data_IF_551974034501
#
_entry.id   IF_551974034501
#
_cell.length_a   1.000
_cell.length_b   1.000
_cell.length_c   1.000
_cell.angle_alpha   90.00
_cell.angle_beta   90.00
_cell.angle_gamma   90.00
#
_symmetry.space_group_name_H-M   'P 1'
#
loop_
_entity.id
_entity.type
_entity.pdbx_description
1 polymer ?
#
# COMPACT_ATOMS: atom_id res chain seq x y z
N UNK A 1 19.46 -63.49 4.28
CA UNK A 1 20.66 -63.98 5.14
C UNK A 1 19.01 -63.51 6.42
N UNK A 2 18.79 -63.83 7.36
CA UNK A 2 18.82 -64.57 8.63
C UNK A 2 19.03 -63.34 9.76
N UNK A 3 18.30 -63.87 10.71
CA UNK A 3 17.16 -64.08 11.27
C UNK A 3 16.43 -63.70 12.66
N UNK A 4 15.19 -63.76 12.62
CA UNK A 4 14.50 -64.35 13.54
C UNK A 4 14.52 -64.23 14.98
N UNK A 5 13.36 -64.01 15.60
CA UNK A 5 13.13 -64.31 17.13
C UNK A 5 12.22 -63.27 17.65
N UNK A 6 11.41 -63.11 18.76
CA UNK A 6 10.36 -64.44 19.34
C UNK A 6 9.46 -63.43 19.58
N UNK A 7 8.03 -63.36 19.83
CA UNK A 7 7.06 -64.01 19.82
C UNK A 7 6.48 -64.12 21.77
N UNK A 8 5.18 -63.57 21.67
CA UNK A 8 3.80 -64.59 21.72
C UNK A 8 3.03 -63.52 22.52
N UNK A 9 1.70 -63.47 22.16
CA UNK A 9 0.22 -63.98 21.71
C UNK A 9 -0.78 -64.13 23.11
N UNK A 10 -1.84 -63.54 22.77
CA UNK A 10 -2.86 -64.36 23.46
C UNK A 10 -3.80 -63.46 23.46
N UNK A 11 -5.20 -62.70 23.00
CA UNK A 11 -6.58 -63.11 22.66
C UNK A 11 -7.42 -62.74 24.32
N UNK A 12 -9.00 -62.40 23.99
CA UNK A 12 -9.72 -62.27 22.95
C UNK A 12 -11.11 -62.32 23.53
N UNK A 13 -11.65 -61.42 22.36
CA UNK A 13 -13.49 -61.59 22.72
C UNK A 13 -14.91 -61.08 24.04
N UNK A 14 -15.32 -60.41 23.71
CA UNK A 14 -16.85 -60.11 24.06
C UNK A 14 -17.44 -61.50 24.08
N UNK A 15 -18.46 -61.00 25.11
CA UNK A 15 -20.19 -60.51 24.68
C UNK A 15 -20.89 -60.12 25.69
N UNK A 16 -22.10 -59.10 25.37
CA UNK A 16 -23.57 -58.72 26.13
C UNK A 16 -23.92 -59.74 27.27
N UNK A 17 -25.25 -59.56 28.12
CA UNK A 17 -26.16 -59.84 28.65
C UNK A 17 -26.49 -58.83 29.56
N UNK A 18 -27.87 -58.81 29.75
CA UNK A 18 -28.51 -58.05 30.80
C UNK A 18 -29.56 -59.09 31.50
N UNK A 19 -30.25 -58.00 32.84
CA UNK A 19 -31.21 -58.89 33.72
C UNK A 19 -31.38 -57.24 34.57
N UNK A 20 -32.88 -56.82 34.85
CA UNK A 20 -34.46 -57.18 35.34
C UNK A 20 -34.13 -56.23 36.09
N UNK A 21 -35.23 -55.06 36.41
CA UNK A 21 -36.71 -54.47 36.74
C UNK A 21 -36.50 -54.46 38.43
N UNK A 22 -37.90 -54.08 39.17
CA UNK A 22 -39.05 -53.41 38.52
C UNK A 22 -39.79 -52.02 39.36
N UNK A 23 -40.66 -51.26 38.84
CA UNK A 23 -41.53 -50.95 39.38
C UNK A 23 -42.51 -49.75 38.71
N UNK A 24 -43.36 -49.76 39.65
CA UNK A 24 -44.97 -49.52 38.67
C UNK A 24 -45.98 -48.36 38.29
N UNK A 25 -46.79 -48.80 37.19
CA UNK A 25 -47.20 -47.44 36.36
C UNK A 25 -48.34 -46.62 37.47
N UNK A 26 -48.78 -44.96 37.17
CA UNK A 26 -50.34 -44.97 37.28
C UNK A 26 -50.75 -43.68 36.37
N UNK A 27 -51.64 -43.94 35.78
CA UNK A 27 -52.75 -43.54 35.13
C UNK A 27 -52.53 -41.63 34.50
N UNK A 28 -53.28 -41.99 33.27
CA UNK A 28 -53.65 -40.87 32.47
C UNK A 28 -54.52 -40.26 33.14
N UNK A 29 -55.65 -39.40 32.73
CA UNK A 29 -56.81 -38.98 32.25
C UNK A 29 -56.69 -38.02 30.89
N UNK A 30 -57.15 -38.01 29.56
CA UNK A 30 -57.82 -37.58 28.79
C UNK A 30 -59.07 -36.75 29.18
N UNK A 31 -58.87 -35.26 28.48
CA UNK A 31 -59.86 -34.37 28.14
C UNK A 31 -59.45 -33.38 27.53
N UNK A 32 -60.03 -33.59 26.29
CA UNK A 32 -60.75 -32.43 25.63
C UNK A 32 -60.00 -31.31 24.49
N UNK A 33 -59.88 -31.31 23.43
CA UNK A 33 -59.66 -30.51 22.61
C UNK A 33 -60.47 -29.14 22.81
N UNK A 34 -59.93 -27.69 23.23
CA UNK A 34 -60.61 -26.09 22.72
C UNK A 34 -59.90 -25.37 21.71
N UNK A 35 -59.91 -25.59 20.55
CA UNK A 35 -59.63 -24.56 19.59
C UNK A 35 -60.00 -23.25 20.12
N UNK A 36 -59.31 -21.98 19.94
CA UNK A 36 -59.78 -20.69 20.32
C UNK A 36 -58.61 -20.01 19.19
N UNK A 37 -58.66 -19.71 18.51
CA UNK A 37 -57.94 -18.26 17.67
C UNK A 37 -57.99 -17.02 18.47
N UNK A 38 -56.80 -16.34 18.25
CA UNK A 38 -55.89 -15.40 18.72
C UNK A 38 -54.51 -15.42 18.62
N UNK A 39 -54.34 -14.60 17.60
CA UNK A 39 -53.68 -13.40 17.30
C UNK A 39 -53.15 -12.62 18.16
N UNK A 40 -51.78 -13.23 18.36
CA UNK A 40 -50.66 -11.88 18.79
C UNK A 40 -48.90 -13.24 18.50
N UNK A 41 -48.52 -12.50 17.26
CA UNK A 41 -47.61 -13.13 17.38
C UNK A 41 -45.88 -12.14 18.08
N UNK A 42 -46.20 -13.29 19.48
CA UNK A 42 -45.11 -12.74 20.28
C UNK A 42 -43.90 -13.52 19.69
N UNK A 43 -43.11 -13.21 19.14
CA UNK A 43 -41.86 -14.44 18.83
C UNK A 43 -41.33 -15.19 20.28
N UNK A 44 -41.24 -16.94 19.48
CA UNK A 44 -41.43 -17.39 20.32
C UNK A 44 -39.86 -17.32 21.13
N UNK A 45 -39.44 -17.93 22.38
CA UNK A 45 -38.07 -17.60 23.00
C UNK A 45 -37.36 -18.42 22.45
N UNK A 46 -35.59 -17.95 22.18
CA UNK A 46 -34.65 -18.77 21.11
C UNK A 46 -34.80 -19.15 19.89
N UNK A 47 -35.47 -18.25 18.73
CA UNK A 47 -34.69 -18.61 17.82
C UNK A 47 -33.50 -19.00 17.44
N UNK A 48 -32.54 -20.09 17.67
CA UNK A 48 -31.29 -20.32 17.31
C UNK A 48 -30.79 -19.84 16.17
N UNK A 49 -28.90 -19.71 16.43
CA UNK A 49 -28.24 -19.41 15.08
C UNK A 49 -28.65 -20.40 14.11
N UNK A 50 -28.56 -21.71 14.15
CA UNK A 50 -28.81 -22.81 13.46
C UNK A 50 -29.98 -22.62 12.61
N UNK A 51 -31.07 -22.09 13.76
CA UNK A 51 -32.56 -21.83 13.10
C UNK A 51 -32.50 -20.68 11.62
N UNK A 52 -32.13 -19.57 12.22
CA UNK A 52 -31.82 -18.71 11.39
C UNK A 52 -31.15 -19.05 9.70
N UNK A 53 -29.77 -19.84 9.87
CA UNK A 53 -29.22 -20.31 9.05
C UNK A 53 -30.12 -21.03 8.30
N UNK A 54 -30.80 -21.95 8.50
CA UNK A 54 -31.54 -23.09 7.79
C UNK A 54 -32.57 -21.79 7.65
N UNK A 55 -32.70 -20.65 7.62
CA UNK A 55 -34.19 -19.94 6.59
C UNK A 55 -34.08 -19.52 5.92
N UNK A 56 -34.98 -19.07 4.82
CA UNK A 56 -34.41 -18.36 3.36
C UNK A 56 -33.75 -17.61 3.68
N UNK A 57 -33.45 -16.47 3.02
CA UNK A 57 -32.19 -15.36 2.81
C UNK A 57 -33.86 -14.31 3.24
N UNK A 58 -34.71 -14.12 2.78
CA UNK A 58 -35.23 -13.23 2.87
C UNK A 58 -36.29 -13.05 4.69
N UNK A 59 -36.94 -14.82 5.16
CA UNK A 59 -36.89 -14.85 6.46
C UNK A 59 -35.85 -14.53 7.11
N UNK A 60 -34.58 -14.85 7.11
CA UNK A 60 -33.79 -14.35 7.72
C UNK A 60 -33.22 -12.59 7.96
N UNK A 61 -32.98 -11.94 6.94
CA UNK A 61 -33.27 -10.54 7.27
C UNK A 61 -34.59 -10.23 7.74
N UNK A 62 -35.87 -10.64 7.97
CA UNK A 62 -36.95 -10.35 8.38
C UNK A 62 -36.66 -10.71 9.77
N UNK A 63 -36.45 -11.59 10.09
CA UNK A 63 -35.63 -12.35 11.61
C UNK A 63 -35.13 -11.24 12.29
N UNK A 64 -34.16 -11.38 11.43
CA UNK A 64 -32.33 -10.55 12.38
C UNK A 64 -32.97 -8.48 11.95
N UNK A 65 -33.71 -8.03 11.28
CA UNK A 65 -34.38 -7.07 11.39
C UNK A 65 -35.19 -6.66 12.50
N UNK A 66 -36.13 -7.60 13.60
CA UNK A 66 -36.69 -7.33 14.67
C UNK A 66 -35.99 -7.60 15.66
N UNK A 67 -34.54 -8.12 15.54
CA UNK A 67 -33.73 -8.49 16.96
C UNK A 67 -33.22 -7.00 17.21
N UNK A 68 -32.62 -6.84 18.69
CA UNK A 68 -31.98 -5.63 19.21
C UNK A 68 -30.65 -5.98 18.40
N UNK A 69 -29.88 -4.86 18.71
CA UNK A 69 -28.41 -4.96 17.71
C UNK A 69 -27.35 -6.00 18.67
N UNK A 70 -27.90 -6.08 20.17
CA UNK A 70 -26.69 -7.41 20.45
C UNK A 70 -26.96 -8.45 19.83
N UNK A 71 -28.23 -8.92 19.75
CA UNK A 71 -29.04 -10.25 19.49
C UNK A 71 -28.51 -10.44 18.12
N UNK A 72 -28.64 -9.18 16.91
CA UNK A 72 -28.46 -9.63 15.30
C UNK A 72 -27.08 -9.74 15.42
N UNK A 73 -25.63 -9.09 16.10
CA UNK A 73 -24.54 -9.14 16.31
C UNK A 73 -23.97 -10.53 16.41
N UNK A 74 -24.42 -11.04 18.05
CA UNK A 74 -24.54 -12.40 17.97
C UNK A 74 -24.92 -13.54 16.83
N UNK A 75 -26.15 -13.04 16.21
CA UNK A 75 -26.24 -14.08 15.33
C UNK A 75 -25.01 -14.46 14.15
N UNK A 76 -24.57 -12.51 13.62
CA UNK A 76 -23.78 -12.52 12.85
C UNK A 76 -22.38 -12.74 13.25
N UNK A 77 -22.01 -13.31 14.29
CA UNK A 77 -20.46 -13.19 14.45
C UNK A 77 -20.63 -15.39 14.47
N UNK A 78 -21.79 -15.13 14.84
CA UNK A 78 -21.96 -17.11 14.86
C UNK A 78 -22.11 -18.09 13.06
N UNK A 79 -22.83 -17.09 12.89
CA UNK A 79 -23.07 -17.67 11.15
C UNK A 79 -22.31 -17.73 10.49
N UNK A 80 -22.50 -18.93 9.28
CA UNK A 80 -21.69 -18.56 8.21
C UNK A 80 -21.29 -17.52 7.50
N UNK A 81 -20.39 -17.36 7.08
CA UNK A 81 -19.81 -15.48 6.20
C UNK A 81 -20.40 -15.51 5.02
N UNK A 82 -21.05 -16.50 3.95
CA UNK A 82 -21.46 -16.07 2.96
C UNK A 82 -23.07 -15.66 3.00
N UNK A 83 -23.66 -16.42 4.52
CA UNK A 83 -25.23 -16.50 4.48
C UNK A 83 -25.11 -15.09 4.79
N UNK A 84 -24.21 -14.46 5.83
CA UNK A 84 -23.88 -13.12 6.80
C UNK A 84 -24.40 -12.02 5.36
N UNK A 85 -23.01 -12.59 4.51
CA UNK A 85 -22.94 -11.37 3.28
C UNK A 85 -23.99 -11.44 2.34
N UNK A 86 -24.81 -12.42 1.67
CA UNK A 86 -26.19 -12.41 1.34
C UNK A 86 -27.30 -11.86 2.01
N UNK A 87 -27.71 -11.66 3.34
CA UNK A 87 -27.83 -10.78 4.15
C UNK A 87 -28.06 -9.96 4.21
N UNK A 88 -26.60 -9.07 3.99
CA UNK A 88 -26.14 -7.51 4.14
C UNK A 88 -26.63 -7.40 2.74
N UNK A 89 -26.32 -7.71 1.81
CA UNK A 89 -26.88 -7.52 0.68
C UNK A 89 -28.38 -7.34 0.21
N UNK A 90 -29.55 -7.42 1.43
CA UNK A 90 -31.11 -7.49 1.40
C UNK A 90 -31.35 -6.30 2.64
N UNK A 91 -30.39 -6.03 3.18
CA UNK A 91 -31.12 -5.55 4.64
C UNK A 91 -30.84 -3.96 4.00
N UNK A 92 -31.59 -2.74 5.48
CA UNK A 92 -30.89 -2.06 5.63
C UNK A 92 -29.74 -1.78 5.50
N UNK A 93 -28.96 -0.22 4.76
CA UNK A 93 -27.74 0.09 5.16
C UNK A 93 -27.06 0.32 6.56
N UNK A 94 -27.89 0.64 7.06
CA UNK A 94 -27.93 1.68 8.54
C UNK A 94 -27.85 0.69 9.55
N UNK A 95 -28.89 -0.08 9.27
CA UNK A 95 -28.69 -1.51 9.95
C UNK A 95 -27.46 -2.38 10.27
N UNK A 96 -26.97 -2.64 8.57
CA UNK A 96 -26.27 -3.57 8.50
C UNK A 96 -24.96 -2.81 9.22
N UNK A 97 -24.32 -1.72 8.66
CA UNK A 97 -23.13 -0.92 9.40
C UNK A 97 -23.03 -0.71 10.68
N UNK A 98 -24.51 -0.63 11.53
CA UNK A 98 -24.44 -0.94 13.00
C UNK A 98 -24.33 -2.27 13.68
N UNK A 99 -24.51 -2.93 13.16
CA UNK A 99 -24.41 -4.62 13.09
C UNK A 99 -22.43 -5.09 12.68
N UNK A 100 -22.43 -4.58 11.55
CA UNK A 100 -20.52 -5.02 11.15
C UNK A 100 -20.21 -4.13 11.88
N UNK A 101 -20.31 -2.92 12.35
CA UNK A 101 -19.44 -2.30 13.61
C UNK A 101 -19.69 -2.73 14.74
N UNK A 102 -20.29 -3.69 15.29
CA UNK A 102 -20.33 -4.36 16.32
C UNK A 102 -19.71 -5.77 16.57
N UNK A 103 -19.68 -6.65 14.98
CA UNK A 103 -18.97 -7.83 14.79
C UNK A 103 -17.60 -7.98 15.49
N UNK A 104 -17.27 -9.30 15.77
CA UNK A 104 -15.78 -9.52 16.19
C UNK A 104 -14.73 -8.92 14.96
N UNK A 105 -13.82 -8.71 15.31
CA UNK A 105 -12.97 -8.37 14.02
C UNK A 105 -12.76 -9.17 13.21
N UNK A 106 -12.09 -10.41 13.70
CA UNK A 106 -11.73 -11.17 12.47
C UNK A 106 -13.16 -11.96 11.40
N UNK A 107 -14.35 -11.74 12.02
CA UNK A 107 -15.49 -12.00 11.49
C UNK A 107 -15.80 -10.87 10.62
N UNK A 108 -15.65 -9.36 11.36
CA UNK A 108 -16.05 -8.59 10.35
C UNK A 108 -14.80 -8.21 9.13
N UNK A 109 -14.04 -8.87 9.07
CA UNK A 109 -12.95 -8.44 8.07
C UNK A 109 -13.05 -10.05 7.00
N UNK A 110 -13.71 -11.03 7.90
CA UNK A 110 -13.81 -12.38 6.49
C UNK A 110 -15.33 -11.65 6.04
N UNK A 111 -16.28 -11.08 6.43
CA UNK A 111 -17.31 -10.41 5.76
C UNK A 111 -17.01 -9.39 5.16
N UNK A 112 -15.94 -8.53 5.14
CA UNK A 112 -15.72 -6.92 4.49
C UNK A 112 -15.21 -7.48 3.31
N UNK A 113 -14.36 -8.80 2.77
CA UNK A 113 -13.77 -9.69 1.65
C UNK A 113 -14.70 -9.53 1.06
N UNK A 114 -15.53 -10.41 0.97
CA UNK A 114 -16.62 -10.68 0.60
C UNK A 114 -17.77 -10.15 -0.01
N UNK A 115 -18.30 -8.67 0.70
CA UNK A 115 -19.08 -7.68 0.31
C UNK A 115 -18.86 -7.41 -1.02
N UNK A 116 -20.13 -6.75 -1.96
CA UNK A 116 -19.79 -6.05 -2.98
C UNK A 116 -18.90 -4.71 -2.66
N UNK A 117 -17.89 -3.77 -3.39
CA UNK A 117 -17.12 -2.77 -2.77
C UNK A 117 -18.06 -1.58 -2.65
N UNK A 118 -19.15 -1.43 -3.27
CA UNK A 118 -20.36 -0.36 -3.19
C UNK A 118 -20.52 -0.21 -1.57
N UNK A 119 -21.30 -1.83 -1.26
CA UNK A 119 -21.74 -1.68 -0.03
C UNK A 119 -20.98 -1.55 1.28
N UNK A 120 -19.64 -2.28 1.02
CA UNK A 120 -18.18 -1.85 1.75
C UNK A 120 -18.12 -0.25 1.98
N UNK A 121 -17.97 0.75 0.88
CA UNK A 121 -18.13 1.70 1.07
C UNK A 121 -19.11 2.46 1.39
N UNK A 122 -20.54 2.29 1.43
CA UNK A 122 -21.80 2.29 2.48
C UNK A 122 -21.34 1.89 4.05
N UNK A 123 -20.74 0.84 4.46
CA UNK A 123 -20.87 0.73 5.95
C UNK A 123 -19.89 1.19 6.21
N UNK A 124 -17.94 2.01 5.31
CA UNK A 124 -17.39 2.36 5.92
C UNK A 124 -17.89 4.07 6.24
N UNK A 125 -18.68 4.43 5.34
CA UNK A 125 -19.45 5.93 5.43
C UNK A 125 -20.27 6.05 6.72
N UNK A 126 -20.56 5.05 7.09
CA UNK A 126 -21.98 4.80 8.33
C UNK A 126 -21.08 4.96 9.97
N UNK A 127 -19.81 4.02 10.06
CA UNK A 127 -19.59 3.54 10.96
C UNK A 127 -18.40 4.47 11.71
N UNK A 128 -18.16 4.75 12.89
CA UNK A 128 -17.58 5.19 13.54
C UNK A 128 -15.18 4.60 13.11
N UNK A 129 -15.31 5.57 13.57
CA UNK A 129 -13.46 5.61 13.14
C UNK A 129 -12.76 4.36 14.14
N UNK A 130 -13.10 4.58 15.46
CA UNK A 130 -12.43 3.31 16.39
C UNK A 130 -12.86 2.01 16.27
N UNK A 131 -14.33 1.78 15.28
CA UNK A 131 -14.63 0.90 14.87
C UNK A 131 -14.08 0.19 13.85
N UNK A 132 -14.11 1.98 12.84
CA UNK A 132 -13.19 0.76 11.53
C UNK A 132 -11.90 0.40 11.70
N UNK A 133 -11.15 1.52 12.86
CA UNK A 133 -9.50 1.05 12.86
C UNK A 133 -9.44 -0.49 13.51
N UNK A 134 -10.31 -0.81 14.29
CA UNK A 134 -10.04 -2.47 14.63
C UNK A 134 -10.90 -3.72 13.51
N UNK A 135 -11.65 -3.40 12.60
CA UNK A 135 -12.03 -3.95 11.76
C UNK A 135 -11.13 -4.43 10.25
N UNK A 136 -11.87 -3.25 9.71
CA UNK A 136 -10.83 -3.11 8.12
C UNK A 136 -9.46 -3.70 8.03
N UNK A 137 -8.40 -3.30 9.22
CA UNK A 137 -7.40 -4.40 8.97
C UNK A 137 -7.79 -5.90 8.84
N UNK A 138 -8.26 -6.17 9.04
CA UNK A 138 -8.99 -7.80 9.26
C UNK A 138 -9.34 -8.45 7.48
N UNK A 139 -9.75 -7.21 7.00
CA UNK A 139 -9.97 -7.56 5.40
C UNK A 139 -8.78 -7.93 4.32
N UNK A 140 -8.48 -8.28 3.97
CA UNK A 140 -7.42 -8.17 2.64
C UNK A 140 -6.59 -7.24 2.14
N UNK A 141 -5.57 -6.33 2.22
CA UNK A 141 -5.11 -4.87 1.49
C UNK A 141 -5.72 -4.80 0.22
N UNK A 142 -5.65 -6.02 -0.36
CA UNK A 142 -6.03 -5.83 -1.89
C UNK A 142 -7.88 -5.08 -1.88
N UNK A 143 -8.79 -5.85 -1.15
CA UNK A 143 -10.29 -5.32 -0.40
C UNK A 143 -10.14 -4.29 -0.37
N UNK A 144 -9.00 -4.00 0.56
CA UNK A 144 -9.33 -2.60 1.18
C UNK A 144 -9.06 -1.41 -0.03
N UNK A 145 -8.36 -1.56 -0.67
CA UNK A 145 -7.66 -0.52 -1.74
C UNK A 145 -9.04 -0.10 -2.81
N UNK A 146 -9.74 -1.33 -2.96
CA UNK A 146 -11.14 -1.05 -3.83
C UNK A 146 -11.55 0.14 -3.09
N UNK A 147 -12.18 0.49 -1.83
CA UNK A 147 -12.76 1.67 -1.28
C UNK A 147 -12.14 3.10 -1.52
N UNK A 148 -13.00 3.48 -1.99
CA UNK A 148 -12.39 4.88 -2.43
C UNK A 148 -11.31 5.41 -1.45
N UNK A 149 -10.02 6.00 -1.81
CA UNK A 149 -9.52 6.66 -0.67
C UNK A 149 -9.81 8.11 -0.10
N UNK A 150 -10.49 8.98 -0.72
CA UNK A 150 -11.26 10.04 -0.15
C UNK A 150 -12.29 9.46 0.91
N UNK A 151 -12.88 8.63 0.69
CA UNK A 151 -13.81 8.54 1.79
C UNK A 151 -13.51 7.26 2.56
N UNK A 152 -11.83 6.81 2.67
CA UNK A 152 -10.83 5.99 3.75
C UNK A 152 -10.30 7.31 4.27
N UNK A 153 -10.11 8.60 3.87
CA UNK A 153 -9.27 9.43 4.99
C UNK A 153 -10.24 10.32 5.44
N UNK A 154 -11.18 10.77 4.70
CA UNK A 154 -12.72 11.36 5.54
C UNK A 154 -12.97 10.30 7.06
N UNK A 155 -13.37 8.99 7.13
CA UNK A 155 -13.59 8.26 7.72
C UNK A 155 -12.48 7.45 8.65
N UNK A 156 -11.58 7.92 8.28
CA UNK A 156 -10.49 7.21 9.57
C UNK A 156 -9.05 8.16 9.76
N UNK A 157 -9.60 9.65 10.17
CA UNK A 157 -8.75 10.74 10.37
C UNK A 157 -6.97 10.45 11.33
N UNK A 158 -7.30 9.33 11.67
CA UNK A 158 -6.13 8.83 12.82
C UNK A 158 -5.15 8.31 12.21
N UNK A 159 -5.54 7.70 11.12
CA UNK A 159 -4.44 6.38 10.44
C UNK A 159 -3.86 7.26 9.32
N UNK A 160 -2.59 6.84 9.05
CA UNK A 160 -1.75 7.51 7.97
C UNK A 160 -2.13 7.41 7.09
N UNK A 161 -1.79 7.84 6.05
CA UNK A 161 -2.69 8.26 4.85
C UNK A 161 -1.72 6.79 3.76
N UNK A 162 -0.59 6.37 4.05
CA UNK A 162 -0.06 5.13 3.62
C UNK A 162 -0.13 4.32 4.04
N UNK A 163 -1.05 4.03 5.00
CA UNK A 163 -1.86 2.64 5.09
C UNK A 163 -3.13 2.29 4.25
N UNK A 164 -3.40 3.56 3.89
CA UNK A 164 -5.29 3.54 3.10
C UNK A 164 -4.93 3.75 1.99
N UNK A 165 -4.27 4.40 1.26
CA UNK A 165 -3.86 4.41 -0.42
C UNK A 165 -3.32 3.08 -1.14
N UNK A 166 -3.59 3.10 -2.12
CA UNK A 166 -3.26 2.05 -2.72
C UNK A 166 -1.77 1.89 -3.33
N UNK A 167 -0.99 0.57 -3.03
CA UNK A 167 0.40 0.62 -3.72
C UNK A 167 0.61 0.44 -4.71
N UNK A 168 1.54 0.56 -5.65
CA UNK A 168 2.03 0.31 -6.93
C UNK A 168 3.52 -0.12 -6.42
N UNK A 169 3.65 -1.51 -6.84
CA UNK A 169 5.07 -1.66 -6.68
C UNK A 169 5.77 -0.98 -7.76
N UNK A 170 7.45 -0.52 -7.49
CA UNK A 170 8.31 0.08 -8.38
C UNK A 170 8.28 -1.01 -9.44
N UNK A 171 8.63 -0.44 -10.73
CA UNK A 171 8.92 -0.63 -12.23
C UNK A 171 9.97 -0.80 -12.42
N UNK A 172 10.55 -2.07 -12.47
CA UNK A 172 12.26 -1.93 -13.06
C UNK A 172 12.43 -1.96 -14.16
N UNK A 173 12.61 -0.97 -15.27
CA UNK A 173 13.42 -1.44 -16.77
C UNK A 173 13.52 -3.08 -16.95
N UNK A 174 12.75 -3.73 -18.17
CA UNK A 174 13.24 -4.73 -18.10
C UNK A 174 14.44 -5.87 -18.75
N UNK A 175 15.16 -4.09 -19.40
CA UNK A 175 16.28 -4.37 -20.13
C UNK A 175 18.33 -3.96 -18.88
N UNK A 176 17.35 -3.73 -17.95
CA UNK A 176 18.38 -3.46 -16.84
C UNK A 176 19.12 -4.68 -15.89
N UNK A 177 20.29 -5.02 -15.93
CA UNK A 177 20.78 -6.46 -15.36
C UNK A 177 20.57 -6.23 -14.10
N UNK A 178 20.40 -7.69 -13.97
CA UNK A 178 20.06 -8.22 -11.98
C UNK A 178 21.28 -7.51 -11.50
N UNK A 179 20.83 -7.43 -10.24
CA UNK A 179 22.01 -7.16 -9.00
C UNK A 179 22.86 -9.06 -9.26
N UNK A 180 24.19 -8.49 -8.77
CA UNK A 180 24.86 -9.53 -8.87
C UNK A 180 25.24 -10.31 -6.84
N UNK A 181 24.87 -11.41 -6.54
CA UNK A 181 24.92 -11.66 -5.35
C UNK A 181 26.39 -11.70 -4.92
N UNK A 182 27.27 -11.22 -3.76
CA UNK A 182 28.33 -11.77 -3.20
C UNK A 182 28.01 -12.30 -2.33
N UNK A 183 28.70 -11.76 -0.87
CA UNK A 183 29.06 -12.41 0.34
C UNK A 183 27.42 -12.33 1.02
N UNK A 184 26.74 -13.59 1.30
CA UNK A 184 25.48 -13.75 1.67
C UNK A 184 25.31 -14.78 3.12
N UNK A 185 25.20 -14.10 3.83
CA UNK A 185 24.87 -14.99 5.20
C UNK A 185 23.52 -14.45 6.22
N UNK A 186 23.51 -15.14 6.74
CA UNK A 186 21.81 -14.60 7.86
C UNK A 186 21.45 -13.77 7.97
N UNK A 187 22.95 -12.57 8.45
CA UNK A 187 22.55 -11.55 8.61
C UNK A 187 23.57 -10.45 8.21
N UNK A 188 23.93 -10.53 6.62
CA UNK A 188 25.13 -9.94 6.02
C UNK A 188 24.50 -10.49 4.65
N UNK A 189 24.05 -9.31 3.83
CA UNK A 189 24.37 -9.96 2.20
C UNK A 189 24.90 -8.46 1.44
N UNK A 190 25.91 -8.77 0.89
CA UNK A 190 26.78 -7.41 -0.45
C UNK A 190 26.21 -7.92 -1.29
N UNK A 191 25.55 -7.19 -2.42
CA UNK A 191 25.33 -7.18 -3.92
C UNK A 191 26.10 -6.18 -4.56
N UNK A 192 26.24 -6.61 -5.98
CA UNK A 192 27.02 -5.38 -6.87
C UNK A 192 25.72 -5.62 -7.83
N UNK A 193 25.39 -4.02 -8.48
CA UNK A 193 24.17 -3.45 -9.36
C UNK A 193 25.11 -2.81 -10.33
N UNK A 194 25.11 -3.92 -11.31
CA UNK A 194 25.77 -3.87 -12.51
C UNK A 194 25.43 -1.72 -13.05
N UNK A 195 24.18 -2.10 -13.24
CA UNK A 195 23.77 -0.48 -14.01
C UNK A 195 22.67 0.21 -13.06
N UNK A 196 22.72 1.04 -12.76
CA UNK A 196 21.43 2.31 -12.62
C UNK A 196 21.34 3.47 -13.49
N UNK A 197 20.59 3.47 -13.90
CA UNK A 197 20.31 4.63 -14.76
C UNK A 197 19.53 5.90 -14.23
N UNK A 198 19.41 7.28 -14.20
CA UNK A 198 19.40 8.53 -13.62
C UNK A 198 17.64 8.51 -13.51
N UNK A 199 17.23 8.66 -12.18
CA UNK A 199 15.44 8.20 -12.33
C UNK A 199 14.63 7.58 -12.79
N UNK A 200 15.14 6.16 -13.10
CA UNK A 200 15.30 4.99 -12.89
C UNK A 200 14.82 4.28 -11.78
N UNK A 201 14.27 3.18 -11.65
CA UNK A 201 13.96 2.23 -10.67
C UNK A 201 14.87 1.68 -10.63
N UNK A 202 15.88 0.37 -10.05
CA UNK A 202 16.89 -0.58 -10.02
C UNK A 202 16.81 -1.17 -8.77
N UNK A 203 16.46 -2.47 -9.54
CA UNK A 203 16.55 -3.78 -7.99
C UNK A 203 18.04 -3.72 -7.56
N UNK A 204 17.73 -3.77 -5.87
CA UNK A 204 19.15 -3.27 -5.47
C UNK A 204 19.29 -4.69 -4.31
N UNK A 205 18.77 -5.05 -3.55
CA UNK A 205 18.77 -6.62 -2.54
C UNK A 205 17.53 -7.05 -3.19
N UNK A 206 17.28 -8.39 -3.02
CA UNK A 206 16.21 -9.55 -2.54
C UNK A 206 16.38 -10.44 -1.55
N UNK A 207 17.46 -10.05 -0.48
CA UNK A 207 17.69 -11.23 0.95
C UNK A 207 19.05 -10.78 1.76
N UNK A 208 19.13 -10.54 2.79
CA UNK A 208 18.46 -11.73 3.54
C UNK A 208 17.13 -11.04 4.16
N UNK A 209 16.16 -12.15 4.98
CA UNK A 209 14.96 -11.73 5.89
C UNK A 209 15.33 -10.69 6.50
N UNK A 210 14.17 -9.88 6.75
CA UNK A 210 12.63 -10.27 6.28
C UNK A 210 12.77 -9.63 4.80
N UNK A 211 13.70 -8.81 4.25
CA UNK A 211 13.34 -8.13 2.85
C UNK A 211 12.94 -9.22 1.95
N UNK A 212 12.22 -9.08 1.24
CA UNK A 212 11.77 -9.73 -0.35
C UNK A 212 12.35 -8.83 -1.56
N UNK A 213 12.24 -7.75 -1.51
CA UNK A 213 12.55 -6.70 -2.53
C UNK A 213 12.95 -5.33 -1.99
N UNK A 214 13.88 -4.95 -2.18
CA UNK A 214 14.72 -3.61 -2.42
C UNK A 214 15.20 -2.76 -3.49
N UNK A 215 14.43 -1.83 -3.98
CA UNK A 215 14.52 -0.89 -4.76
C UNK A 215 15.08 0.36 -4.53
N UNK A 216 15.42 1.11 -5.65
CA UNK A 216 16.03 2.26 -5.12
C UNK A 216 16.01 3.02 -6.69
N UNK A 217 15.84 4.69 -6.51
CA UNK A 217 15.81 5.17 -8.19
C UNK A 217 16.96 6.33 -6.94
N UNK A 218 17.74 6.61 -8.45
CA UNK A 218 19.01 7.54 -8.41
C UNK A 218 19.12 9.02 -8.89
N UNK A 219 19.93 10.06 -8.37
CA UNK A 219 19.78 11.40 -9.38
C UNK A 219 20.24 10.91 -10.43
N UNK A 220 21.83 9.94 -10.54
CA UNK A 220 22.81 10.10 -11.54
C UNK A 220 22.94 8.81 -11.82
N UNK A 221 23.06 8.50 -13.08
CA UNK A 221 23.90 7.15 -13.49
C UNK A 221 25.43 6.26 -12.29
N UNK A 222 25.00 5.14 -12.45
CA UNK A 222 26.20 4.38 -11.27
C UNK A 222 26.18 3.41 -12.20
N UNK A 223 27.25 2.85 -12.31
CA UNK A 223 27.91 1.35 -12.38
C UNK A 223 28.71 0.77 -11.42
N UNK A 224 28.74 -0.50 -10.90
CA UNK A 224 29.04 -1.22 -10.11
C UNK A 224 28.57 -1.07 -8.71
N UNK A 225 27.64 -0.43 -8.49
CA UNK A 225 27.12 0.09 -7.25
C UNK A 225 27.48 -1.02 -5.93
N UNK A 226 27.93 -1.16 -5.27
CA UNK A 226 27.89 -2.05 -3.91
C UNK A 226 26.99 -1.92 -2.93
N UNK A 227 26.04 -2.87 -2.72
CA UNK A 227 25.48 -2.49 -1.64
C UNK A 227 25.41 -3.61 -0.40
N UNK A 228 25.76 -2.96 0.84
CA UNK A 228 25.15 -4.09 2.18
C UNK A 228 24.15 -3.86 2.44
N UNK A 229 23.81 -4.88 3.11
CA UNK A 229 22.58 -4.70 3.89
C UNK A 229 23.28 -6.06 5.67
N UNK A 230 23.64 -5.36 6.01
CA UNK A 230 23.82 -5.92 8.00
C UNK A 230 22.26 -6.04 8.48
N UNK A 231 22.10 -7.18 9.15
CA UNK A 231 20.98 -7.75 9.86
C UNK A 231 21.39 -7.88 11.65
N UNK A 232 20.70 -7.28 12.14
CA UNK A 232 20.80 -7.49 13.75
C UNK A 232 19.72 -8.25 14.62
N UNK A 233 19.00 -8.52 13.84
CA UNK A 233 17.63 -9.36 14.45
C UNK A 233 16.84 -8.33 15.26
N UNK A 234 16.59 -8.97 16.52
CA UNK A 234 16.04 -7.79 17.48
C UNK A 234 17.08 -6.97 18.43
N UNK A 235 17.96 -7.40 18.29
CA UNK A 235 19.29 -6.57 18.99
C UNK A 235 19.47 -5.12 18.29
N UNK A 236 19.44 -3.94 18.95
CA UNK A 236 19.62 -2.70 18.91
C UNK A 236 20.71 -2.44 18.69
N UNK A 237 21.18 -1.65 17.63
CA UNK A 237 22.94 -1.12 17.40
C UNK A 237 23.26 -0.25 18.48
N UNK A 238 24.66 -0.31 18.45
CA UNK A 238 25.28 0.27 19.57
C UNK A 238 25.07 1.48 19.68
N UNK A 239 24.97 2.61 18.50
CA UNK A 239 25.12 3.81 17.67
C UNK A 239 24.34 4.46 17.26
N UNK A 240 22.59 3.92 17.89
CA UNK A 240 21.46 4.34 18.01
C UNK A 240 21.24 4.79 19.35
N UNK A 241 20.14 6.01 18.99
CA UNK A 241 19.49 6.24 20.47
C UNK A 241 18.14 5.31 20.47
N UNK A 242 17.87 5.26 22.16
CA UNK A 242 16.34 4.38 22.16
C UNK A 242 15.31 4.67 21.16
N UNK A 243 14.30 3.06 20.72
CA UNK A 243 13.37 3.80 20.19
C UNK A 243 12.49 4.70 20.65
N UNK A 244 11.17 5.33 20.24
CA UNK A 244 10.46 6.10 20.83
C UNK A 244 9.91 5.47 21.78
N UNK A 245 9.32 6.24 22.57
CA UNK A 245 8.34 5.44 23.88
C UNK A 245 7.08 4.64 23.06
N UNK A 246 6.55 3.48 23.27
CA UNK A 246 5.43 2.64 23.24
C UNK A 246 6.00 1.49 21.57
N UNK A 247 7.26 2.35 21.16
CA UNK A 247 8.18 1.06 20.30
C UNK A 247 8.12 -0.01 20.83
N UNK A 248 7.71 -1.25 19.89
CA UNK A 248 8.09 -2.80 19.86
C UNK A 248 9.01 -2.79 19.13
N UNK A 249 10.29 -3.13 19.39
CA UNK A 249 11.27 -3.57 17.55
C UNK A 249 11.09 -5.17 17.43
N UNK A 250 10.45 -5.29 16.26
CA UNK A 250 10.68 -6.72 15.48
C UNK A 250 12.44 -6.84 15.52
N UNK A 251 12.73 -5.98 14.45
CA UNK A 251 13.98 -6.25 13.64
C UNK A 251 15.13 -4.93 13.33
N UNK A 252 16.31 -4.66 13.66
CA UNK A 252 17.00 -4.17 13.19
C UNK A 252 17.83 -4.27 12.19
N UNK A 253 18.48 -3.31 11.15
CA UNK A 253 19.34 -3.50 9.81
C UNK A 253 19.88 -2.40 9.54
N UNK A 254 21.38 -2.25 8.65
CA UNK A 254 21.77 -1.15 8.27
C UNK A 254 22.03 -1.62 6.57
N UNK A 255 22.12 -0.52 5.78
CA UNK A 255 22.15 -0.62 4.44
C UNK A 255 22.82 0.54 4.06
N UNK A 256 24.24 0.09 3.49
CA UNK A 256 24.80 0.90 3.04
C UNK A 256 25.20 0.81 1.17
N UNK A 257 25.67 1.98 0.91
CA UNK A 257 25.68 2.33 -0.75
C UNK A 257 27.08 2.14 -1.02
N UNK A 258 28.20 2.02 -0.67
CA UNK A 258 29.57 2.49 -0.25
C UNK A 258 29.39 3.78 -0.36
N UNK A 259 30.11 4.52 -1.26
CA UNK A 259 30.96 5.89 -1.30
C UNK A 259 29.57 6.70 -1.81
N UNK A 260 28.52 6.21 -2.46
CA UNK A 260 26.97 7.13 -3.15
C UNK A 260 26.95 7.30 -1.69
N UNK A 261 26.36 9.03 -1.62
CA UNK A 261 26.03 10.01 -0.60
C UNK A 261 24.28 9.50 -0.50
N UNK A 262 23.93 9.57 0.56
CA UNK A 262 22.44 9.72 0.24
C UNK A 262 21.68 10.43 -0.15
N UNK A 263 22.44 11.58 -0.04
CA UNK A 263 21.52 13.17 -1.26
C UNK A 263 21.52 12.32 -3.07
N UNK A 264 22.00 11.08 -3.19
CA UNK A 264 22.28 10.52 -4.73
C UNK A 264 21.01 9.88 -4.44
N UNK A 265 20.00 9.77 -3.49
CA UNK A 265 18.73 8.29 -3.68
C UNK A 265 17.61 9.37 -3.66
N UNK A 266 17.25 9.40 -5.23
CA UNK A 266 15.67 10.06 -4.97
C UNK A 266 14.90 9.64 -4.34
N UNK A 267 14.62 8.10 -4.02
CA UNK A 267 13.48 7.30 -3.38
C UNK A 267 13.80 6.22 -3.44
N UNK A 268 13.88 5.04 -2.07
CA UNK A 268 13.87 3.85 -2.29
C UNK A 268 12.93 3.79 -1.82
N UNK A 269 12.38 2.15 -1.89
CA UNK A 269 11.42 1.34 -1.63
C UNK A 269 11.85 -0.01 -1.03
N UNK A 270 11.25 -0.77 -0.16
CA UNK A 270 11.21 -1.90 0.31
C UNK A 270 9.86 -3.01 0.30
N UNK A 271 10.01 -4.36 -0.05
CA UNK A 271 9.03 -4.78 0.21
C UNK A 271 9.58 -6.12 1.90
N UNK A 272 8.73 -5.94 2.96
CA UNK A 272 9.53 -6.94 3.84
C UNK A 272 8.51 -7.28 4.99
N UNK A 273 8.78 -8.65 5.49
CA UNK A 273 7.30 -9.25 6.25
C UNK A 273 7.40 -9.03 7.52
N UNK A 274 6.36 -9.34 8.10
CA UNK A 274 6.52 -9.76 9.94
C UNK A 274 5.93 -10.81 10.20
N UNK A 275 6.36 -11.63 11.09
CA UNK A 275 6.49 -12.84 11.42
C UNK A 275 4.40 -12.80 12.38
N UNK A 276 3.42 -13.14 12.27
CA UNK A 276 2.21 -12.58 13.13
C UNK A 276 2.77 -13.04 14.66
N UNK A 277 3.22 -14.21 14.73
CA UNK A 277 3.91 -14.95 16.01
C UNK A 277 4.31 -13.87 17.20
N UNK A 278 5.05 -12.49 16.40
CA UNK A 278 5.53 -11.68 17.17
C UNK A 278 4.09 -10.17 17.05
N UNK A 279 3.79 -10.56 16.10
CA UNK A 279 2.44 -9.22 16.22
C UNK A 279 1.50 -10.10 17.45
N UNK A 280 1.19 -10.88 17.90
CA UNK A 280 0.23 -11.51 19.04
C UNK A 280 0.77 -11.63 19.99
N UNK A 281 2.00 -12.37 20.18
CA UNK A 281 2.94 -12.56 21.39
C UNK A 281 3.29 -10.52 21.90
N UNK A 282 3.27 -9.57 21.18
CA UNK A 282 3.63 -8.38 21.75
C UNK A 282 2.19 -7.38 21.98
N UNK A 283 0.93 -7.91 20.88
CA UNK A 283 -0.55 -7.17 21.15
C UNK A 283 0.10 -6.12 19.93
N UNK A 284 0.72 -6.38 18.81
CA UNK A 284 1.20 -5.05 17.94
C UNK A 284 0.04 -5.23 16.90
N UNK A 285 -0.55 -3.78 16.98
CA UNK A 285 -1.84 -3.39 16.08
C UNK A 285 -1.25 -3.21 14.68
N UNK A 286 -2.05 -3.92 13.48
CA UNK A 286 -1.74 -4.16 12.43
C UNK A 286 -1.01 -2.67 11.62
N UNK A 287 -1.76 -1.49 12.18
CA UNK A 287 -2.01 -0.11 11.60
C UNK A 287 -0.34 0.33 12.06
N UNK A 288 0.21 0.02 13.49
CA UNK A 288 0.99 0.52 13.50
C UNK A 288 2.70 -0.03 13.35
N UNK A 289 2.71 -0.73 12.59
CA UNK A 289 3.79 -1.27 11.66
C UNK A 289 4.78 -0.32 10.74
N UNK A 290 5.61 0.21 11.32
CA UNK A 290 6.60 1.46 10.75
C UNK A 290 7.80 0.93 10.72
N UNK A 291 8.94 1.89 9.58
CA UNK A 291 9.95 1.57 9.42
C UNK A 291 10.73 3.00 9.57
N UNK A 292 11.42 2.48 10.88
CA UNK A 292 12.03 3.72 11.90
C UNK A 292 13.66 3.89 10.80
N UNK A 293 13.92 4.83 9.81
CA UNK A 293 15.27 5.11 9.78
C UNK A 293 15.71 5.91 10.98
N UNK A 294 17.15 5.66 10.77
CA UNK A 294 18.00 6.23 11.61
C UNK A 294 18.29 7.69 10.80
N UNK A 295 17.94 9.00 11.43
CA UNK A 295 18.68 10.23 11.02
C UNK A 295 20.10 10.10 11.71
N UNK A 296 21.27 10.09 11.21
CA UNK A 296 22.59 10.22 12.45
C UNK A 296 22.76 11.73 12.69
N UNK A 297 22.33 12.92 11.78
CA UNK A 297 22.52 14.41 12.01
C UNK A 297 21.68 14.61 13.05
N UNK A 298 20.72 14.10 13.31
CA UNK A 298 19.53 14.32 14.16
C UNK A 298 20.03 13.49 15.64
N UNK A 299 20.52 12.30 15.76
CA UNK A 299 20.29 11.36 16.36
C UNK A 299 19.75 11.01 16.75
N UNK A 300 18.33 11.10 15.88
CA UNK A 300 16.87 10.29 16.15
C UNK A 300 16.27 9.39 15.56
N UNK A 301 15.59 8.39 15.63
CA UNK A 301 14.67 7.89 14.57
C UNK A 301 13.45 8.45 13.91
N UNK A 302 13.49 8.05 12.92
CA UNK A 302 12.57 8.63 11.85
C UNK A 302 11.61 7.74 11.19
N UNK A 303 10.25 7.97 11.69
CA UNK A 303 9.61 6.56 11.23
C UNK A 303 9.13 6.98 10.14
N UNK A 304 8.45 6.34 9.35
CA UNK A 304 8.28 5.98 7.70
C UNK A 304 7.14 5.28 7.99
N UNK A 305 5.63 5.26 7.79
CA UNK A 305 4.21 4.61 7.86
C UNK A 305 4.78 3.94 6.83
N UNK A 306 4.71 2.27 7.10
CA UNK A 306 4.45 1.00 6.45
C UNK A 306 2.70 1.23 5.35
N UNK A 307 2.94 0.23 4.50
CA UNK A 307 1.69 0.20 3.56
C UNK A 307 1.74 -1.53 4.08
N UNK A 308 0.69 -2.63 4.46
CA UNK A 308 0.20 -3.78 4.37
C UNK A 308 -0.40 -4.01 3.03
N UNK A 309 0.67 -5.17 2.59
CA UNK A 309 0.14 -5.32 1.07
C UNK A 309 -0.27 -6.58 0.82
N UNK A 310 0.32 -8.06 1.57
CA UNK A 310 -0.76 -8.81 1.85
C UNK A 310 -0.28 -9.51 3.09
N UNK A 311 -1.45 -10.90 3.06
CA UNK A 311 -1.39 -11.15 4.66
C UNK A 311 -0.96 -13.08 4.14
N UNK A 312 -0.59 -13.59 4.45
CA UNK A 312 -1.20 -15.43 4.67
C UNK A 312 -0.91 -15.76 6.49
N UNK A 313 -1.11 -17.48 6.71
CA UNK A 313 -1.09 -17.86 7.51
C UNK A 313 -0.05 -17.58 8.67
N UNK A 314 0.97 -17.17 8.30
CA UNK A 314 2.30 -16.82 9.15
C UNK A 314 2.61 -15.57 9.25
N UNK A 315 2.54 -14.97 7.68
CA UNK A 315 3.00 -13.45 7.92
C UNK A 315 2.32 -12.74 7.17
N UNK A 316 2.92 -11.22 7.97
CA UNK A 316 1.90 -10.11 7.04
C UNK A 316 2.74 -9.38 6.14
N UNK A 317 3.09 -9.16 4.78
CA UNK A 317 3.99 -8.29 4.40
C UNK A 317 3.82 -7.17 4.60
N UNK A 318 4.40 -6.21 3.98
CA UNK A 318 4.76 -4.56 4.36
C UNK A 318 5.25 -4.13 2.97
N UNK A 319 5.20 -2.96 2.50
CA UNK A 319 5.64 -1.67 1.61
C UNK A 319 5.94 -0.73 2.26
N UNK A 320 7.17 -0.02 2.11
CA UNK A 320 7.43 0.98 2.66
C UNK A 320 8.34 1.94 1.94
N UNK A 321 8.40 3.10 1.50
CA UNK A 321 8.90 4.27 1.01
C UNK A 321 10.33 4.73 2.06
N UNK A 322 11.40 5.35 1.69
CA UNK A 322 12.20 5.92 2.28
C UNK A 322 12.58 7.08 1.87
N UNK A 323 13.28 7.69 1.52
CA UNK A 323 14.17 9.34 1.39
C UNK A 323 15.48 8.64 0.97
N UNK A 324 16.21 7.61 1.36
CA UNK A 324 17.74 7.12 1.24
C UNK A 324 17.94 6.17 2.19
N UNK A 325 19.10 5.46 2.28
CA UNK A 325 19.87 4.24 3.44
C UNK A 325 19.97 4.90 4.65
N UNK A 326 20.31 4.25 6.10
CA UNK A 326 21.15 4.05 6.77
C UNK A 326 20.67 2.52 7.34
N UNK A 327 20.90 2.74 9.04
CA UNK A 327 20.35 2.72 9.62
C UNK A 327 19.42 2.32 10.22
N UNK A 328 17.76 0.81 10.02
CA UNK A 328 16.59 1.01 10.15
C UNK A 328 16.29 0.48 11.49
N UNK A 329 14.62 0.25 11.43
CA UNK A 329 14.45 -0.52 12.96
C UNK A 329 12.65 -0.70 12.48
N UNK A 330 12.69 -2.28 12.03
CA UNK A 330 10.89 -2.42 11.91
C UNK A 330 10.33 -2.69 13.52
N UNK A 331 9.42 -1.60 13.64
CA UNK A 331 8.78 -1.29 14.76
C UNK A 331 7.28 -1.44 14.69
N UNK A 332 6.49 -1.77 15.57
CA UNK A 332 5.24 -1.63 16.01
C UNK A 332 4.56 -1.16 17.42
N UNK A 333 3.36 -0.53 17.55
CA UNK A 333 2.95 -0.41 19.07
C UNK A 333 1.13 -1.21 18.84
N UNK A 334 0.81 -1.23 20.37
CA UNK A 334 -0.19 -1.82 20.45
C UNK A 334 -1.41 -1.05 20.41
N UNK A 335 -1.40 0.11 20.25
CA UNK A 335 -1.90 1.55 19.99
C UNK A 335 -1.90 2.24 18.61
N UNK A 336 -2.42 2.85 18.14
CA UNK A 336 -2.30 3.79 16.99
C UNK A 336 -1.06 4.67 16.65
N UNK A 337 -0.19 4.83 16.27
CA UNK A 337 0.87 5.77 16.21
C UNK A 337 0.03 7.16 16.14
N UNK A 338 0.12 8.01 17.07
CA UNK A 338 0.03 9.63 16.84
C UNK A 338 0.22 9.95 15.73
N UNK A 339 -0.40 10.92 14.79
CA UNK A 339 -0.23 11.68 13.41
C UNK A 339 0.46 13.06 13.98
N UNK A 340 1.93 13.28 13.87
CA UNK A 340 2.19 14.03 14.78
C UNK A 340 2.70 15.33 13.09
N UNK A 341 2.27 15.04 12.33
CA UNK A 341 2.02 15.94 10.84
C UNK A 341 0.89 15.98 10.17
N UNK A 342 0.60 17.29 10.11
CA UNK A 342 -0.39 17.64 8.93
C UNK A 342 0.38 18.46 7.50
N UNK A 343 -0.24 17.58 6.41
CA UNK A 343 -0.06 18.29 4.93
C UNK A 343 -0.76 19.10 4.93
N UNK A 344 -1.15 20.31 3.90
CA UNK A 344 -1.71 21.04 3.90
C UNK A 344 -1.09 21.67 2.63
N UNK A 345 -1.75 23.10 2.03
CA UNK A 345 -1.13 23.70 0.74
C UNK A 345 -0.77 22.85 -0.60
N UNK A 346 -0.86 21.18 -1.01
CA UNK A 346 -0.94 20.83 -1.99
C UNK A 346 -1.02 21.78 -3.27
N UNK A 347 0.06 22.53 -4.15
CA UNK A 347 0.32 23.50 -5.46
C UNK A 347 0.98 22.93 -6.23
N UNK A 348 0.76 22.86 -7.34
CA UNK A 348 1.78 22.57 -8.42
C UNK A 348 1.82 24.06 -9.63
N UNK A 349 2.59 23.96 -9.53
CA UNK A 349 3.57 25.64 -10.81
C UNK A 349 4.50 25.20 -11.66
N UNK A 350 4.13 25.67 -13.19
CA UNK A 350 3.07 26.45 -13.20
C UNK A 350 2.16 25.71 -13.43
N UNK A 351 0.46 26.43 -12.89
CA UNK A 351 -0.86 25.84 -13.20
C UNK A 351 -1.05 25.04 -14.32
N UNK A 352 -0.50 25.59 -15.89
CA UNK A 352 -0.61 24.93 -16.82
C UNK A 352 0.68 24.42 -17.74
N UNK A 353 1.23 23.69 -16.98
CA UNK A 353 2.75 23.14 -17.77
C UNK A 353 2.71 22.58 -18.98
N UNK A 354 3.50 22.96 -19.83
CA UNK A 354 4.06 21.88 -21.25
C UNK A 354 4.63 20.70 -20.87
N UNK A 355 4.33 20.02 -21.57
CA UNK A 355 5.42 18.95 -21.90
C UNK A 355 7.01 19.50 -21.71
N UNK A 356 7.98 18.37 -21.10
CA UNK A 356 9.27 18.80 -20.76
C UNK A 356 9.32 20.06 -19.97
N UNK A 357 8.45 20.80 -19.41
CA UNK A 357 8.44 21.88 -18.54
C UNK A 357 8.67 21.60 -17.12
N UNK A 358 9.47 21.84 -16.30
CA UNK A 358 9.84 21.81 -15.00
C UNK A 358 8.68 21.88 -14.17
N UNK A 359 8.01 21.44 -13.60
CA UNK A 359 6.86 21.33 -12.64
C UNK A 359 7.16 21.36 -11.24
N UNK A 360 6.86 22.71 -10.68
CA UNK A 360 7.04 22.31 -9.02
C UNK A 360 6.02 22.18 -7.92
N UNK A 361 5.97 21.07 -7.69
CA UNK A 361 4.91 20.42 -6.35
C UNK A 361 5.63 21.20 -5.10
N UNK A 362 4.50 21.71 -4.73
CA UNK A 362 4.83 22.50 -2.83
C UNK A 362 3.90 21.89 -2.38
N UNK A 363 4.24 21.70 -1.20
CA UNK A 363 2.81 21.93 0.20
C UNK A 363 3.72 22.34 1.28
N UNK A 364 2.90 22.61 2.38
CA UNK A 364 3.21 22.71 3.74
C UNK A 364 2.88 21.66 5.03
N UNK A 365 4.19 21.86 5.85
CA UNK A 365 4.22 20.53 6.48
C UNK A 365 4.25 21.00 8.06
N UNK A 366 2.93 20.92 8.66
CA UNK A 366 2.69 21.47 10.39
C UNK A 366 3.05 20.55 10.91
N UNK A 367 3.90 20.62 11.57
CA UNK A 367 4.33 19.74 13.12
C UNK A 367 3.06 19.90 14.19
N UNK A 368 2.46 19.52 14.94
CA UNK A 368 1.20 18.98 15.43
C UNK A 368 2.34 18.89 17.14
N UNK A 369 3.30 18.35 16.81
CA UNK A 369 4.00 18.29 18.39
C UNK A 369 4.59 19.23 18.91
N UNK A 370 5.24 18.38 20.01
CA UNK A 370 5.75 19.77 21.22
C UNK A 370 7.59 19.56 20.93
N UNK A 371 7.77 18.52 20.08
CA UNK A 371 9.37 18.51 19.56
C UNK A 371 9.24 18.70 18.52
N UNK A 372 10.80 19.43 17.96
CA UNK A 372 11.43 19.33 16.38
C UNK A 372 11.47 17.78 15.66
N UNK A 373 10.55 17.51 14.49
CA UNK A 373 10.68 16.17 14.30
C UNK A 373 10.81 16.53 12.54
N UNK A 374 11.13 15.13 12.10
CA UNK A 374 11.20 15.09 10.67
C UNK A 374 10.22 14.22 10.11
N UNK A 375 9.58 14.88 8.71
CA UNK A 375 8.87 14.26 7.94
C UNK A 375 9.65 13.46 6.79
N UNK A 376 8.97 12.07 6.76
CA UNK A 376 9.31 11.58 5.39
C UNK A 376 8.80 12.15 4.37
N UNK A 377 8.61 12.83 3.66
CA UNK A 377 7.64 12.90 2.52
C UNK A 377 7.57 12.18 1.41
N UNK A 378 6.73 11.73 0.93
CA UNK A 378 6.55 10.90 -0.54
C UNK A 378 6.20 11.52 -1.81
N UNK A 379 6.45 11.93 -2.46
CA UNK A 379 5.39 12.53 -3.74
C UNK A 379 5.02 11.26 -4.48
N UNK A 380 3.93 10.91 -5.23
CA UNK A 380 3.42 10.27 -5.55
C UNK A 380 2.62 10.73 -6.67
N UNK A 381 2.87 10.47 -7.90
CA UNK A 381 2.21 10.52 -9.75
C UNK A 381 1.66 9.64 -9.94
N UNK A 382 0.52 9.63 -10.67
CA UNK A 382 -0.07 8.85 -10.87
C UNK A 382 -0.49 7.17 -10.67
N UNK A 383 -0.49 7.63 -8.82
CA UNK A 383 -0.29 6.35 -8.23
C UNK A 383 1.19 5.70 -8.01
N UNK A 384 2.09 6.00 -8.94
CA UNK A 384 3.13 5.49 -8.73
C UNK A 384 4.07 6.48 -7.82
N UNK A 385 5.22 5.88 -7.54
CA UNK A 385 6.15 6.80 -6.38
C UNK A 385 7.41 7.70 -7.69
N UNK A 386 7.53 9.00 -6.95
CA UNK A 386 8.21 9.64 -7.86
C UNK A 386 9.25 10.04 -7.05
N UNK A 387 8.93 10.44 -6.08
CA UNK A 387 10.73 10.68 -5.21
C UNK A 387 10.19 11.01 -3.63
N UNK A 388 10.88 11.20 -2.51
CA UNK A 388 10.96 10.91 -1.23
C UNK A 388 12.05 11.63 -0.73
N UNK A 389 11.97 12.81 0.21
CA UNK A 389 12.87 13.12 0.63
C UNK A 389 12.40 13.62 2.68
N UNK A 390 13.30 13.87 3.43
CA UNK A 390 12.92 14.32 4.61
C UNK A 390 12.67 16.09 4.81
N UNK A 391 12.07 16.09 5.44
CA UNK A 391 11.93 17.54 6.02
C UNK A 391 11.95 17.72 7.54
N UNK A 392 12.89 18.55 8.40
CA UNK A 392 12.62 18.78 9.62
C UNK A 392 11.71 20.03 9.89
N UNK A 393 11.15 19.87 10.82
CA UNK A 393 9.94 21.04 11.07
C UNK A 393 10.12 21.11 12.50
N UNK A 394 10.37 22.45 12.89
CA UNK A 394 9.88 22.77 14.34
C UNK A 394 8.72 22.39 15.59
N UNK A 395 8.81 22.45 16.53
CA UNK A 395 8.04 22.36 17.37
C UNK A 395 6.72 22.94 16.69
N UNK A 396 5.28 22.75 17.25
CA UNK A 396 4.10 23.93 16.56
C UNK A 396 4.63 24.29 14.97
N UNK A 397 5.03 24.26 14.31
CA UNK A 397 5.77 25.32 13.28
C UNK A 397 5.23 24.61 12.14
N UNK A 398 5.82 25.58 10.84
CA UNK A 398 5.34 24.48 9.97
C UNK A 398 6.42 24.89 8.55
N UNK A 399 6.82 23.78 8.08
CA UNK A 399 8.08 24.47 6.52
C UNK A 399 7.54 23.71 5.30
N UNK A 400 8.00 24.13 4.80
CA UNK A 400 7.32 23.78 3.05
C UNK A 400 8.53 22.66 2.67
N UNK A 401 7.96 21.55 1.53
CA UNK A 401 8.85 21.05 0.78
C UNK A 401 8.33 20.76 -0.49
N UNK A 402 9.34 21.15 -1.17
CA UNK A 402 9.50 21.33 -2.25
C UNK A 402 10.05 20.27 -3.69
N UNK A 403 9.34 19.28 -4.88
CA UNK A 403 9.71 18.76 -5.20
C UNK A 403 9.77 19.24 -7.53
N UNK A 404 10.60 18.63 -8.05
CA UNK A 404 10.34 19.20 -9.20
C UNK A 404 10.57 18.18 -10.14
N UNK A 405 9.58 18.09 -10.90
CA UNK A 405 9.20 16.97 -11.75
C UNK A 405 8.88 17.23 -13.28
N UNK A 406 9.20 16.29 -14.12
CA UNK A 406 8.65 16.66 -15.63
C UNK A 406 7.87 15.65 -16.26
N UNK A 407 6.75 15.71 -16.81
CA UNK A 407 5.85 14.90 -17.24
C UNK A 407 5.75 15.31 -18.68
N UNK A 408 5.39 14.19 -19.72
CA UNK A 408 4.67 14.22 -21.01
C UNK A 408 3.48 14.74 -21.26
N UNK A 409 2.87 15.35 -21.87
CA UNK A 409 1.37 15.84 -22.09
C UNK A 409 0.46 14.55 -21.76
N UNK A 410 -0.61 15.17 -20.71
CA UNK A 410 -1.30 13.84 -20.33
C UNK A 410 -1.81 14.48 -18.80
N UNK A 411 -2.87 13.96 -18.49
CA UNK A 411 -3.89 14.39 -16.94
C UNK A 411 -2.78 12.98 -15.66
N UNK A 412 -2.32 13.59 -15.11
CA UNK A 412 -2.05 13.28 -13.58
C UNK A 412 -2.23 13.43 -12.17
N UNK A 413 -2.73 12.54 -11.52
CA UNK A 413 -2.80 13.03 -10.07
C UNK A 413 -1.63 12.71 -9.04
N UNK A 414 -1.63 13.73 -8.72
CA UNK A 414 -0.25 14.30 -7.69
C UNK A 414 -0.88 14.09 -6.36
N UNK A 415 0.01 14.02 -5.43
CA UNK A 415 -0.60 13.00 -3.70
C UNK A 415 0.58 13.51 -3.52
N UNK A 416 0.46 13.46 -2.33
CA UNK A 416 1.79 14.20 -0.93
C UNK A 416 0.71 13.87 0.18
N UNK A 417 1.31 13.13 1.20
CA UNK A 417 0.14 12.90 2.18
C UNK A 417 -1.55 12.37 1.96
N UNK A 418 -1.95 13.16 2.44
CA UNK A 418 -3.30 13.19 2.33
C UNK A 418 -4.03 13.94 1.14
N UNK A 419 -2.60 14.69 0.96
CA UNK A 419 -3.63 15.45 -0.41
C UNK A 419 -3.33 15.63 -1.64
N UNK A 420 -4.41 15.76 -2.49
CA UNK A 420 -4.43 15.09 -4.07
C UNK A 420 -4.74 16.22 -4.84
N UNK A 421 -4.15 16.22 -5.65
CA UNK A 421 -4.26 17.53 -6.78
C UNK A 421 -4.19 16.88 -8.07
N UNK A 422 -5.43 16.97 -9.25
CA UNK A 422 -4.94 17.00 -10.70
C UNK A 422 -3.99 18.00 -11.38
N UNK A 423 -2.98 17.37 -12.00
CA UNK A 423 -2.43 18.06 -12.91
C UNK A 423 -2.37 17.60 -14.58
N UNK A 424 -2.67 18.70 -15.15
CA UNK A 424 -2.98 18.67 -16.48
C UNK A 424 -1.98 19.25 -17.49
N UNK A 425 -0.71 18.27 -18.14
CA UNK A 425 0.18 18.91 -19.09
C UNK A 425 -0.20 18.79 -20.22
N UNK A 426 0.15 20.33 -20.78
CA UNK A 426 -0.37 20.55 -22.35
C UNK A 426 0.49 19.84 -23.38
N UNK A 427 -0.03 19.65 -24.74
CA UNK A 427 1.08 19.08 -25.75
C UNK A 427 1.73 20.73 -26.37
N UNK A 428 2.97 20.15 -26.69
CA UNK A 428 3.66 21.74 -27.04
C UNK A 428 3.18 21.90 -28.39
N UNK A 429 3.00 23.45 -28.41
CA UNK A 429 2.43 24.41 -29.54
C UNK A 429 3.04 23.60 -30.90
N UNK A 430 2.35 23.33 -31.82
CA UNK A 430 2.98 22.44 -33.25
C UNK A 430 4.12 23.70 -33.80
N UNK A 431 4.73 23.13 -34.41
CA UNK A 431 6.25 23.89 -34.72
C UNK A 431 5.70 24.25 -35.95
N UNK A 432 5.29 25.94 -36.44
CA UNK A 432 5.41 26.34 -37.66
C UNK A 432 6.16 25.61 -38.87
N UNK A 433 5.43 25.06 -39.88
CA UNK A 433 6.15 24.41 -41.00
C UNK A 433 7.45 24.86 -41.43
N UNK A 434 8.39 24.67 -41.07
CA UNK A 434 9.80 24.93 -41.33
C UNK A 434 9.40 25.17 -42.89
N UNK A 435 9.90 26.99 -43.03
CA UNK A 435 9.38 27.87 -44.16
C UNK A 435 10.75 27.47 -44.98
N UNK A 436 10.27 26.57 -46.33
CA UNK A 436 11.02 25.95 -46.98
C UNK A 436 12.41 26.80 -47.61
N UNK A 437 13.58 26.80 -46.95
CA UNK A 437 14.69 27.41 -47.51
C UNK A 437 15.13 26.95 -48.63
N UNK A 438 14.58 27.28 -49.42
CA UNK A 438 15.12 27.27 -51.01
C UNK A 438 16.86 26.87 -50.93
N UNK A 439 17.64 25.74 -50.92
CA UNK A 439 18.74 25.23 -50.89
C UNK A 439 19.09 25.92 -52.15
N UNK A 440 20.03 26.75 -51.84
CA UNK A 440 20.64 27.50 -52.87
C UNK A 440 21.76 26.29 -53.87
N UNK A 441 21.48 24.90 -54.36
CA UNK A 441 21.62 24.47 -55.13
C UNK A 441 21.00 23.80 -56.46
N UNK A 442 20.64 24.58 -57.24
CA UNK A 442 20.91 23.85 -58.47
C UNK A 442 20.34 25.16 -59.58
N UNK A 443 21.07 26.00 -59.73
CA UNK A 443 20.51 26.46 -61.62
C UNK A 443 21.76 26.21 -62.53
N UNK A 444 21.91 25.02 -62.85
CA UNK A 444 22.74 24.52 -64.16
C UNK A 444 21.45 23.90 -64.95
N UNK A 445 21.54 24.84 -66.61
CA UNK A 445 20.87 24.39 -67.39
C UNK A 445 19.28 24.46 -67.52
N UNK A 446 19.06 25.30 -68.19
CA UNK A 446 18.36 26.01 -69.03
C UNK A 446 18.21 27.88 -69.73
N UNK A 447 19.40 28.04 -70.57
CA UNK A 447 19.05 28.40 -71.60
C UNK A 447 20.17 28.63 -72.62
N UNK A 448 20.40 27.98 -73.21
CA UNK A 448 20.88 27.85 -74.49
C UNK A 448 19.44 28.70 -75.46
N UNK A 449 19.66 29.45 -75.98
CA UNK A 449 18.26 30.06 -76.86
C UNK A 449 18.05 31.59 -76.59
N UNK A 450 18.73 32.41 -77.40
CA UNK A 450 18.50 33.67 -77.23
C UNK A 450 19.06 34.91 -76.18
N UNK A 451 20.17 34.96 -76.22
CA UNK A 451 20.77 36.13 -76.77
C UNK A 451 21.89 36.05 -77.42
N UNK A 452 22.14 36.24 -78.68
CA UNK A 452 23.21 36.27 -79.95
C UNK A 452 23.09 37.79 -80.00
N UNK A 453 22.70 38.83 -79.51
CA UNK A 453 23.31 40.01 -80.01
C UNK A 453 22.51 40.85 -78.69
N UNK A 454 23.70 40.94 -78.47
CA UNK A 454 24.44 42.16 -77.75
C UNK A 454 26.32 42.05 -77.41
N UNK A 455 26.91 41.84 -77.92
CA UNK A 455 28.20 42.48 -78.03
C UNK A 455 28.63 42.49 -79.76
N UNK A 456 28.00 43.86 -80.40
CA UNK A 456 28.36 44.28 -81.13
C UNK A 456 28.82 45.65 -81.23
N UNK A 457 28.54 46.13 -80.22
CA UNK A 457 28.64 47.81 -80.03
C UNK A 457 29.13 48.53 -79.09
N UNK A 458 30.19 47.51 -78.76
CA UNK A 458 31.17 48.42 -77.48
C UNK A 458 33.01 47.30 -77.88
N UNK A 459 34.03 48.10 -78.42
CA UNK A 459 35.28 48.11 -78.46
C UNK A 459 35.74 47.19 -79.47
N UNK A 460 35.50 47.65 -80.89
CA UNK A 460 36.50 47.91 -81.50
C UNK A 460 37.18 49.22 -81.38
N UNK A 461 39.09 48.80 -81.51
CA UNK A 461 40.10 50.02 -81.16
C UNK A 461 40.36 49.92 -79.87
N UNK A 462 41.67 49.14 -79.88
CA UNK A 462 43.02 49.51 -79.93
C UNK A 462 43.87 48.27 -79.88
N UNK A 463 44.42 47.53 -80.84
CA UNK A 463 45.80 47.70 -81.56
C UNK A 463 47.33 48.15 -80.30
N UNK A 464 47.75 46.85 -79.89
CA UNK A 464 49.19 46.98 -79.88
C UNK A 464 50.48 47.12 -79.81
N UNK A 465 51.91 47.14 -80.24
CA UNK A 465 52.49 45.77 -79.76
C UNK A 465 53.46 45.71 -78.73
N UNK A 466 53.75 45.17 -78.34
CA UNK A 466 55.36 44.33 -78.39
C UNK A 466 56.19 44.88 -77.90
N UNK A 467 57.13 44.59 -76.94
CA UNK A 467 58.42 43.90 -76.89
C UNK A 467 58.79 42.80 -76.39
#
# INVERSE_FOLDING_TARGET
>A
MIRTALAIVAAALLPILAAQLPYTASAIPQVQAQVATSTDAVLPPTTTVAAIEAMSIDMAVETVGQMTQEEAVHVFNEMGTAKVVEMMGKMDVVKVSAIWGDMEPPKAGAVMEDVPVETASQIVGLVSEDRLVARLPEMSAQKLWQIPPELLHDRMPGVNAMHLNAWTRPQVPEDLPAPIPGEATDDRAVYVVPEVRSDEWALVIGSPSPFVNIWAKFARPLDDLRVVLDGFGASQPVDTPDLPAGAIANSFFSISLGDVASRDVVAAAAIAFVDKSWLDSNQVHKWSIQFSRFDEGLNTWVPSPSKRIAENIERLTFAVVVPGFSTFAITGSRDLPALAFAVEDLRVVPDSPVEGEPIEVVASIGNTGAERAVYPAVLWVAGSIEAARTVSVDASGTSEVAFTVRRPAGTYSIRLGRQIVELSVGAPAPRPPATGGIAPTTRLLALAGAVGLLLVLAGVWLRRPRD
#
